data_IF_357801881459
#
_entry.id   IF_357801881459
#
_cell.length_a   1.000
_cell.length_b   1.000
_cell.length_c   1.000
_cell.angle_alpha   90.00
_cell.angle_beta   90.00
_cell.angle_gamma   90.00
#
_symmetry.space_group_name_H-M   'P 1'
#
loop_
_entity.id
_entity.type
_entity.pdbx_description
1 polymer ?
#
# COMPACT_ATOMS: atom_id res chain seq x y z
N UNK A 1 7.33 -24.88 2.77
CA UNK A 1 6.12 -24.61 2.69
C UNK A 1 5.91 -23.06 3.32
N UNK A 2 5.11 -22.54 3.38
CA UNK A 2 4.89 -21.20 4.00
C UNK A 2 4.82 -20.97 5.05
N UNK A 3 5.38 -20.41 6.37
CA UNK A 3 5.16 -20.21 7.85
C UNK A 3 4.47 -19.12 7.99
N UNK A 4 3.32 -18.91 8.71
CA UNK A 4 3.28 -17.56 9.15
C UNK A 4 3.19 -17.33 10.71
N UNK A 5 3.68 -15.81 10.88
CA UNK A 5 4.41 -15.35 12.15
C UNK A 5 3.29 -14.46 12.62
N UNK A 6 2.57 -13.93 13.59
CA UNK A 6 2.23 -12.42 14.25
C UNK A 6 3.12 -12.08 15.11
N UNK A 7 3.27 -10.52 14.85
CA UNK A 7 4.42 -10.13 15.55
C UNK A 7 3.74 -8.84 16.22
N UNK A 8 3.66 -8.79 17.54
CA UNK A 8 2.71 -7.66 18.30
C UNK A 8 3.80 -6.38 18.04
N UNK A 9 3.43 -5.33 17.77
CA UNK A 9 4.54 -3.80 17.85
C UNK A 9 4.28 -3.44 18.90
N UNK A 10 3.68 -3.39 20.58
CA UNK A 10 3.27 -2.90 21.47
C UNK A 10 3.09 -1.22 20.98
N UNK A 11 1.93 -0.66 20.49
CA UNK A 11 1.59 0.64 20.19
C UNK A 11 0.72 1.30 21.73
N UNK A 12 0.77 2.29 21.99
CA UNK A 12 -0.11 2.80 23.49
C UNK A 12 -1.32 3.13 22.91
N UNK A 13 -1.57 3.39 22.08
CA UNK A 13 -2.81 4.10 21.75
C UNK A 13 -3.83 2.97 20.90
N UNK A 14 -3.32 1.93 20.32
CA UNK A 14 -3.82 0.89 19.56
C UNK A 14 -3.67 -0.42 19.37
N UNK A 15 -4.13 -1.62 19.40
CA UNK A 15 -3.42 -2.79 19.12
C UNK A 15 -2.82 -2.80 17.57
N UNK A 16 -1.51 -3.24 17.71
CA UNK A 16 -0.46 -3.04 16.23
C UNK A 16 0.23 -4.37 15.70
N UNK A 17 -0.38 -4.99 14.54
CA UNK A 17 0.38 -6.10 14.47
C UNK A 17 0.92 -5.72 12.78
N UNK A 18 1.92 -6.92 12.97
CA UNK A 18 2.63 -7.17 11.54
C UNK A 18 2.13 -8.81 11.23
N UNK A 19 2.15 -8.97 10.17
CA UNK A 19 2.67 -10.96 9.99
C UNK A 19 3.63 -10.68 9.15
N UNK A 20 4.50 -11.93 9.08
CA UNK A 20 5.57 -12.15 9.12
C UNK A 20 5.61 -13.77 8.13
N UNK A 21 5.55 -13.47 6.43
CA UNK A 21 5.13 -14.64 5.73
C UNK A 21 6.84 -15.00 5.03
N UNK A 22 7.11 -16.53 5.59
CA UNK A 22 8.55 -17.02 5.01
C UNK A 22 8.12 -18.23 4.25
N UNK A 23 9.44 -19.14 3.42
CA UNK A 23 9.66 -19.86 3.46
C UNK A 23 10.10 -20.69 4.26
N UNK A 24 10.05 -22.39 4.71
CA UNK A 24 10.62 -22.74 6.11
C UNK A 24 12.24 -23.08 5.38
N UNK A 25 13.15 -23.19 6.15
CA UNK A 25 14.47 -23.24 5.89
C UNK A 25 15.32 -22.80 4.29
N UNK A 26 14.47 -21.69 4.26
CA UNK A 26 14.89 -20.59 2.70
C UNK A 26 15.92 -19.51 3.16
N UNK A 27 17.19 -19.46 2.76
CA UNK A 27 18.05 -18.21 2.60
C UNK A 27 17.25 -17.12 2.10
N UNK A 28 17.12 -16.09 3.33
CA UNK A 28 15.90 -15.29 2.89
C UNK A 28 16.77 -13.74 1.90
N UNK A 29 16.50 -13.60 0.56
CA UNK A 29 17.01 -12.61 -0.22
C UNK A 29 17.07 -11.18 0.22
N UNK A 30 15.76 -10.81 0.55
CA UNK A 30 15.50 -9.55 1.54
C UNK A 30 13.95 -9.77 2.05
N UNK A 31 12.86 -8.78 2.56
CA UNK A 31 12.30 -8.27 2.77
C UNK A 31 11.75 -7.42 1.36
N UNK A 32 9.69 -7.64 2.05
CA UNK A 32 9.09 -6.62 1.32
C UNK A 32 8.55 -6.44 2.46
N UNK A 33 8.17 -4.56 2.87
CA UNK A 33 6.86 -4.72 3.68
C UNK A 33 6.11 -4.11 2.73
N UNK A 34 4.71 -4.86 3.52
CA UNK A 34 3.90 -4.89 2.66
C UNK A 34 2.67 -3.99 3.18
N UNK A 35 2.17 -3.03 3.13
CA UNK A 35 0.66 -2.47 3.46
C UNK A 35 -0.75 -2.57 2.38
N UNK A 36 -1.86 -2.76 3.15
CA UNK A 36 -3.01 -3.15 2.26
C UNK A 36 -3.26 -1.64 1.71
N UNK A 37 -4.36 -2.48 0.46
CA UNK A 37 -5.31 -1.05 0.46
C UNK A 37 -6.40 -0.40 0.53
N UNK A 38 -7.90 -0.53 0.40
CA UNK A 38 -9.13 0.03 1.06
C UNK A 38 -9.48 1.18 1.38
N UNK A 39 -8.47 2.15 0.46
CA UNK A 39 -8.74 3.45 0.47
C UNK A 39 -7.96 4.16 1.87
N UNK A 40 -7.39 3.35 2.73
CA UNK A 40 -7.46 3.99 4.28
C UNK A 40 -8.46 4.00 5.04
N UNK A 41 -9.66 3.29 4.85
CA UNK A 41 -10.83 3.46 5.53
C UNK A 41 -10.93 1.99 5.74
N UNK A 42 -10.74 0.91 5.38
CA UNK A 42 -11.21 -0.39 5.27
C UNK A 42 -9.73 -1.13 5.32
N UNK A 43 -10.00 -2.51 5.08
CA UNK A 43 -8.53 -3.37 4.92
C UNK A 43 -7.82 -4.16 6.25
N UNK A 44 -6.57 -4.80 6.02
CA UNK A 44 -5.83 -5.35 7.08
C UNK A 44 -4.74 -5.64 6.32
N UNK A 45 -3.62 -6.17 7.23
CA UNK A 45 -2.27 -6.93 6.92
C UNK A 45 -2.94 -8.48 6.57
N UNK A 46 -3.97 -9.05 6.41
CA UNK A 46 -4.63 -10.33 6.28
C UNK A 46 -5.08 -10.46 4.76
N UNK A 47 -5.19 -9.10 4.30
CA UNK A 47 -5.64 -9.03 2.65
C UNK A 47 -4.81 -9.30 1.50
N UNK A 48 -3.69 -9.71 1.75
CA UNK A 48 -2.52 -9.76 0.71
C UNK A 48 -3.01 -11.49 -0.08
N UNK A 49 -3.45 -11.60 -1.47
CA UNK A 49 -3.93 -13.18 -2.00
C UNK A 49 -2.77 -14.04 -1.80
N UNK A 50 -3.02 -15.42 -1.77
CA UNK A 50 -1.93 -16.21 -1.27
C UNK A 50 -1.57 -16.36 -2.82
N UNK A 51 -1.72 -16.76 -3.38
CA UNK A 51 -1.04 -16.89 -4.62
C UNK A 51 0.53 -15.67 -5.00
N UNK A 52 0.13 -14.34 -4.53
CA UNK A 52 1.08 -13.74 -4.26
C UNK A 52 2.68 -13.59 -3.09
N UNK A 53 1.53 -14.56 -1.67
CA UNK A 53 2.72 -14.71 -0.30
C UNK A 53 3.15 -16.00 -1.19
N UNK A 54 3.04 -16.68 -1.81
CA UNK A 54 3.53 -18.37 -1.92
C UNK A 54 4.38 -18.25 -3.21
N UNK A 55 4.29 -17.21 -4.32
CA UNK A 55 5.17 -17.10 -5.29
C UNK A 55 6.12 -16.11 -4.96
N UNK A 56 6.30 -15.23 -4.18
CA UNK A 56 7.17 -14.37 -3.37
C UNK A 56 8.19 -15.27 -2.24
N UNK A 57 7.31 -15.61 -1.52
CA UNK A 57 8.15 -16.73 -0.17
C UNK A 57 9.13 -17.61 -0.93
N UNK A 58 8.35 -18.73 -1.97
CA UNK A 58 9.40 -19.32 -2.39
C UNK A 58 9.95 -18.74 -3.21
N UNK A 59 10.18 -17.84 -3.80
CA UNK A 59 11.54 -17.06 -4.65
C UNK A 59 12.35 -16.44 -3.53
N UNK A 60 12.51 -16.61 -2.32
CA UNK A 60 13.12 -16.32 -1.41
C UNK A 60 13.41 -15.18 -0.57
N UNK A 61 11.82 -14.34 -0.48
CA UNK A 61 11.08 -13.09 -0.39
C UNK A 61 10.98 -13.31 0.71
N UNK A 62 11.15 -12.59 2.12
CA UNK A 62 10.19 -12.47 3.23
C UNK A 62 9.10 -10.83 2.89
N UNK A 63 7.97 -11.37 3.67
CA UNK A 63 7.23 -10.79 3.33
C UNK A 63 6.58 -10.16 4.71
N UNK A 64 6.29 -8.93 5.07
CA UNK A 64 5.83 -8.52 6.13
C UNK A 64 4.81 -7.72 6.33
N UNK A 65 3.82 -8.22 6.42
CA UNK A 65 2.65 -7.00 5.93
C UNK A 65 2.05 -6.49 7.76
N UNK A 66 1.55 -5.47 7.04
CA UNK A 66 1.31 -4.65 8.20
C UNK A 66 0.18 -3.74 8.62
N UNK A 67 -1.26 -3.82 9.45
CA UNK A 67 -2.08 -3.13 10.01
C UNK A 67 -1.41 -1.60 10.01
N UNK A 68 -1.92 -0.62 9.40
CA UNK A 68 -2.16 0.53 9.74
C UNK A 68 -3.42 1.37 10.28
N UNK A 69 -3.34 2.71 11.15
CA UNK A 69 -4.68 2.79 11.25
C UNK A 69 -5.79 3.62 10.61
N UNK A 70 -7.37 3.25 10.64
CA UNK A 70 -7.53 3.69 9.74
C UNK A 70 -8.61 5.23 9.57
N UNK A 71 -8.83 5.46 9.09
CA UNK A 71 -10.13 7.00 8.69
C UNK A 71 -11.29 5.70 9.16
N UNK A 72 -12.13 7.49 9.40
CA UNK A 72 -12.24 8.27 9.64
C UNK A 72 -11.65 8.48 11.12
N UNK A 73 -11.33 7.54 11.78
CA UNK A 73 -11.04 7.80 13.17
C UNK A 73 -9.48 8.17 13.51
N UNK A 74 -8.26 8.08 12.49
CA UNK A 74 -7.44 8.34 11.92
C UNK A 74 -7.41 9.35 11.05
N UNK A 75 -6.46 10.40 11.16
CA UNK A 75 -6.10 11.43 9.69
C UNK A 75 -4.90 10.88 9.59
N UNK A 76 -4.51 11.56 8.15
CA UNK A 76 -3.33 11.76 7.40
C UNK A 76 -1.97 11.72 8.39
N UNK A 77 -1.89 12.47 9.29
CA UNK A 77 -0.69 12.80 9.83
C UNK A 77 -0.44 11.72 10.95
N UNK A 78 -1.70 11.16 11.50
CA UNK A 78 -1.34 9.59 12.39
C UNK A 78 -1.38 8.49 11.48
N UNK A 79 -1.71 8.07 10.15
CA UNK A 79 -1.49 6.94 9.01
C UNK A 79 -0.03 6.79 8.65
N UNK A 80 0.16 8.23 8.38
CA UNK A 80 1.69 8.55 7.63
C UNK A 80 2.94 8.30 8.39
N UNK A 81 2.67 8.67 9.91
CA UNK A 81 3.18 8.28 11.17
C UNK A 81 3.66 7.38 11.72
N UNK A 82 2.52 6.43 11.86
CA UNK A 82 2.62 5.03 11.89
C UNK A 82 2.91 4.26 10.83
N UNK A 83 2.92 4.44 9.29
CA UNK A 83 3.58 3.78 8.55
C UNK A 83 5.33 4.04 8.42
N UNK A 84 5.37 5.29 9.08
CA UNK A 84 6.87 5.35 8.71
C UNK A 84 7.24 4.91 10.08
N UNK A 85 7.15 5.19 11.19
CA UNK A 85 7.35 4.39 12.58
C UNK A 85 7.48 2.42 12.17
N UNK A 86 6.35 1.71 11.63
CA UNK A 86 6.74 0.52 11.15
C UNK A 86 8.01 0.20 10.36
N UNK A 87 8.25 1.31 9.14
CA UNK A 87 8.78 0.95 8.67
C UNK A 87 10.48 1.13 9.45
N UNK A 88 10.82 2.56 9.95
CA UNK A 88 11.98 2.70 10.83
C UNK A 88 11.94 1.38 11.59
N UNK A 89 10.99 0.71 12.69
CA UNK A 89 10.91 -0.67 13.30
C UNK A 89 11.42 -1.63 12.87
N UNK A 90 10.78 -1.78 11.56
CA UNK A 90 11.52 -2.94 10.89
C UNK A 90 13.46 -2.61 10.60
N UNK A 91 13.50 -1.41 10.34
CA UNK A 91 15.01 -0.82 9.85
C UNK A 91 16.37 -1.06 11.08
N UNK A 92 15.46 -0.87 12.11
CA UNK A 92 16.13 -0.86 13.64
C UNK A 92 16.43 -1.90 14.47
N UNK A 93 15.67 -3.30 14.20
CA UNK A 93 14.97 -4.40 14.65
C UNK A 93 14.77 -5.68 13.79
N UNK A 94 15.58 -5.42 12.33
CA UNK A 94 15.33 -6.71 11.52
C UNK A 94 15.46 -8.23 12.07
N UNK A 95 16.11 -8.10 13.19
CA UNK A 95 16.36 -9.39 13.94
C UNK A 95 14.66 -10.22 14.44
N UNK A 96 14.04 -9.21 15.03
CA UNK A 96 12.58 -9.46 14.75
C UNK A 96 11.67 -10.06 13.83
N UNK A 97 12.12 -9.66 12.60
CA UNK A 97 11.38 -10.07 11.34
C UNK A 97 11.69 -11.16 10.46
N UNK A 98 13.21 -11.29 9.81
CA UNK A 98 13.86 -12.01 9.76
C UNK A 98 15.26 -12.62 10.21
N UNK A 99 15.61 -12.36 11.54
CA UNK A 99 16.81 -12.85 12.09
C UNK A 99 17.88 -12.15 11.91
N UNK A 100 18.08 -11.45 11.09
CA UNK A 100 19.75 -10.52 10.56
C UNK A 100 18.85 -9.48 9.68
N UNK A 101 19.54 -8.65 9.71
CA UNK A 101 19.69 -7.57 8.46
C UNK A 101 19.60 -7.89 6.93
N UNK A 102 18.37 -7.41 6.30
CA UNK A 102 18.30 -7.81 4.82
C UNK A 102 18.03 -6.26 4.28
N UNK A 103 18.52 -6.18 2.45
CA UNK A 103 17.50 -5.24 1.88
C UNK A 103 16.16 -5.14 2.25
N UNK A 104 15.39 -4.39 2.09
CA UNK A 104 13.75 -4.02 2.13
C UNK A 104 13.67 -3.30 1.05
N UNK A 105 12.26 -3.66 0.60
CA UNK A 105 11.55 -3.08 -0.50
C UNK A 105 10.09 -2.42 0.19
N UNK A 106 9.77 -1.75 -0.09
CA UNK A 106 8.11 -1.39 -0.16
C UNK A 106 7.26 -1.65 -0.90
N UNK A 107 6.34 -2.20 -0.77
CA UNK A 107 5.04 -3.05 -1.66
C UNK A 107 3.83 -2.33 -0.92
N UNK A 108 2.69 -1.51 -2.00
CA UNK A 108 1.70 -1.41 -1.11
C UNK A 108 0.73 -2.05 -2.53
N UNK A 109 -0.73 -2.06 -2.69
CA UNK A 109 -1.97 -1.89 -3.40
C UNK A 109 -3.09 -1.05 -3.05
N UNK A 110 -3.24 0.33 -4.37
CA UNK A 110 -3.84 1.03 -3.68
C UNK A 110 -3.63 1.84 -3.16
N UNK A 111 -4.49 2.09 -1.83
CA UNK A 111 -4.08 3.21 -1.30
C UNK A 111 -2.67 2.90 0.20
N UNK A 112 -2.57 1.35 0.08
CA UNK A 112 -0.86 0.73 0.71
C UNK A 112 0.24 1.29 -0.88
N UNK A 113 -0.16 1.36 -1.78
CA UNK A 113 0.95 2.28 -2.84
C UNK A 113 1.31 3.52 -2.17
N UNK A 114 0.10 4.23 -2.24
CA UNK A 114 -0.15 5.90 -2.28
C UNK A 114 1.13 6.26 -1.13
N UNK A 115 0.74 5.18 0.02
CA UNK A 115 1.25 4.93 1.73
C UNK A 115 3.16 5.04 1.42
N UNK A 116 3.39 3.80 0.60
CA UNK A 116 4.87 3.34 0.32
C UNK A 116 5.52 4.60 -0.73
N UNK A 117 4.64 5.32 -1.28
CA UNK A 117 5.06 6.43 -2.52
C UNK A 117 5.75 7.20 -1.16
N UNK A 118 4.62 7.80 -0.50
CA UNK A 118 4.81 8.88 0.18
C UNK A 118 5.86 8.82 1.08
N UNK A 119 5.82 7.47 1.58
CA UNK A 119 6.99 7.23 2.90
C UNK A 119 8.44 7.21 2.65
N UNK A 120 8.66 6.70 0.73
CA UNK A 120 9.57 6.87 0.54
C UNK A 120 9.96 8.02 -0.41
N UNK A 121 9.22 9.01 -0.38
CA UNK A 121 9.45 10.00 -0.76
C UNK A 121 9.96 11.29 0.28
N UNK A 122 9.05 11.11 1.12
CA UNK A 122 8.92 12.36 2.46
C UNK A 122 8.83 11.36 3.65
N UNK A 123 9.44 10.64 4.27
CA UNK A 123 9.07 9.81 4.82
C UNK A 123 10.50 9.90 5.95
N UNK A 124 11.69 10.11 5.74
CA UNK A 124 12.44 10.61 6.20
C UNK A 124 13.26 9.31 7.00
N UNK A 125 13.33 8.16 6.54
CA UNK A 125 13.42 7.00 6.61
C UNK A 125 14.98 6.78 7.19
N UNK A 126 15.18 5.79 7.83
CA UNK A 126 16.82 5.43 7.79
C UNK A 126 17.60 5.13 7.37
N UNK A 127 17.31 4.48 6.54
CA UNK A 127 17.40 4.05 5.32
C UNK A 127 16.88 3.68 3.98
N UNK A 128 17.74 3.78 2.93
CA UNK A 128 16.80 3.64 1.71
C UNK A 128 16.18 2.65 1.45
N UNK A 129 14.87 2.15 0.44
CA UNK A 129 14.65 0.71 0.61
C UNK A 129 15.31 0.26 -1.03
N UNK A 130 15.29 -0.60 -0.74
CA UNK A 130 16.25 -1.61 -2.81
C UNK A 130 15.04 -1.24 -3.60
N UNK A 131 13.75 -0.67 -3.56
CA UNK A 131 12.53 -0.61 -4.66
C UNK A 131 11.27 -0.42 -3.80
N UNK A 132 10.45 0.42 -4.55
CA UNK A 132 8.95 0.68 -4.48
C UNK A 132 7.96 -0.09 -5.09
N UNK A 133 7.28 -1.33 -5.05
CA UNK A 133 6.30 -1.92 -5.73
C UNK A 133 5.01 -0.91 -5.66
N UNK A 134 4.45 -0.32 -6.31
CA UNK A 134 2.92 0.29 -6.49
C UNK A 134 1.93 -0.50 -7.35
N UNK A 135 1.11 -1.47 -6.93
CA UNK A 135 -0.05 -1.47 -7.23
C UNK A 135 -1.43 -0.78 -7.72
N UNK A 136 -1.37 -0.61 -8.82
CA UNK A 136 -2.66 0.44 -9.05
C UNK A 136 -2.79 1.56 -8.02
N UNK A 137 -1.48 2.07 -7.67
CA UNK A 137 -1.23 3.25 -6.65
C UNK A 137 -1.50 4.55 -7.60
N UNK A 138 -1.38 5.79 -6.53
CA UNK A 138 -1.61 6.86 -6.61
C UNK A 138 -0.57 7.96 -5.79
N UNK A 139 -0.39 8.91 -6.04
CA UNK A 139 0.52 9.78 -5.70
C UNK A 139 0.01 11.15 -5.67
N UNK A 140 -0.15 11.69 -6.93
CA UNK A 140 -0.13 12.72 -7.41
C UNK A 140 -2.06 13.47 -7.09
N UNK A 141 -2.93 12.41 -7.20
CA UNK A 141 -4.17 13.01 -6.89
C UNK A 141 -4.70 13.87 -8.28
N UNK A 142 -4.63 13.44 -9.23
CA UNK A 142 -4.88 14.16 -10.31
C UNK A 142 -6.17 14.83 -10.56
N UNK A 143 -7.03 15.44 -11.33
CA UNK A 143 -8.29 15.86 -11.82
C UNK A 143 -9.62 15.51 -10.96
N UNK A 144 -9.10 15.75 -9.21
CA UNK A 144 -9.80 15.70 -8.02
C UNK A 144 -10.97 14.42 -7.79
N UNK A 145 -10.32 13.69 -8.74
CA UNK A 145 -11.43 12.25 -8.39
C UNK A 145 -11.83 11.78 -7.43
N UNK A 146 -10.90 11.94 -6.29
CA UNK A 146 -10.64 11.97 -4.91
C UNK A 146 -11.83 12.38 -4.09
N UNK A 147 -12.34 13.43 -4.74
CA UNK A 147 -13.06 14.56 -4.32
C UNK A 147 -14.32 14.65 -5.24
N UNK A 148 -14.57 14.09 -6.14
CA UNK A 148 -15.64 14.16 -6.92
C UNK A 148 -16.56 12.41 -6.69
N UNK A 149 -17.91 12.63 -7.22
CA UNK A 149 -18.77 11.60 -6.78
C UNK A 149 -18.29 10.74 -8.20
N UNK A 150 -17.93 9.23 -7.55
CA UNK A 150 -17.70 8.40 -8.95
C UNK A 150 -18.57 7.67 -9.18
N UNK A 151 -19.03 7.49 -10.73
CA UNK A 151 -19.59 7.10 -11.75
C UNK A 151 -19.86 5.75 -11.47
N UNK A 152 -18.76 4.88 -10.91
CA UNK A 152 -18.81 3.56 -10.30
C UNK A 152 -19.51 3.14 -9.11
N UNK A 153 -19.07 3.99 -8.17
CA UNK A 153 -19.69 3.40 -7.16
C UNK A 153 -21.40 4.54 -6.97
N UNK A 154 -21.71 5.46 -7.98
CA UNK A 154 -22.78 5.92 -7.90
C UNK A 154 -24.01 4.68 -8.19
N UNK A 155 -23.28 4.06 -8.90
CA UNK A 155 -24.43 2.90 -9.67
C UNK A 155 -24.38 1.94 -8.93
N UNK A 156 -23.58 1.64 -7.59
CA UNK A 156 -23.86 0.80 -6.54
C UNK A 156 -25.56 1.22 -5.61
N UNK A 157 -25.80 0.67 -4.84
CA UNK A 157 -27.08 0.95 -3.36
C UNK A 157 -26.52 1.85 -3.08
N UNK A 158 -27.16 2.90 -2.75
CA UNK A 158 -27.05 4.19 -2.14
C UNK A 158 -26.71 3.50 -0.93
N UNK A 159 -25.32 4.50 -0.03
CA UNK A 159 -24.88 3.83 1.37
C UNK A 159 -25.17 5.59 2.03
N UNK A 160 -25.70 5.93 3.33
CA UNK A 160 -26.37 6.58 4.01
C UNK A 160 -24.76 7.07 5.02
N UNK A 161 -25.37 8.49 5.53
CA UNK A 161 -24.01 8.73 6.31
C UNK A 161 -23.38 7.86 7.57
N UNK A 162 -24.69 7.37 8.00
CA UNK A 162 -24.90 6.69 9.28
C UNK A 162 -23.66 5.06 9.37
N UNK A 163 -23.44 5.27 8.41
CA UNK A 163 -22.20 4.09 8.36
C UNK A 163 -21.00 4.52 8.74
N UNK A 164 -20.84 5.93 9.13
CA UNK A 164 -19.61 6.36 9.65
C UNK A 164 -19.75 6.22 11.14
N UNK A 165 -20.73 6.31 11.84
CA UNK A 165 -21.35 5.90 12.96
C UNK A 165 -20.61 4.59 13.44
N UNK A 166 -21.10 3.98 12.75
CA UNK A 166 -20.72 2.24 12.51
C UNK A 166 -18.62 1.96 12.90
N UNK A 167 -17.97 2.93 12.23
CA UNK A 167 -16.54 2.66 12.40
C UNK A 167 -16.65 2.89 14.11
N UNK A 168 -17.25 3.43 14.54
CA UNK A 168 -16.98 4.52 15.72
C UNK A 168 -15.95 5.62 16.20
N UNK A 169 -15.41 6.11 17.54
CA UNK A 169 -14.49 7.47 17.47
C UNK A 169 -13.21 6.68 17.99
N UNK A 170 -13.10 5.13 17.61
CA UNK A 170 -11.51 4.63 18.64
C UNK A 170 -10.92 4.35 17.50
N UNK A 171 -9.64 4.41 17.54
CA UNK A 171 -8.48 4.29 16.45
C UNK A 171 -8.53 2.74 15.89
N UNK A 172 -8.74 2.40 15.43
CA UNK A 172 -8.85 0.96 14.22
C UNK A 172 -7.62 0.24 13.32
N UNK A 173 -6.71 -0.48 13.53
CA UNK A 173 -5.83 -1.02 12.48
C UNK A 173 -6.27 -1.44 11.60
N UNK A 174 -7.53 -2.45 11.53
CA UNK A 174 -7.75 -3.24 10.53
C UNK A 174 -9.72 -3.16 10.32
N UNK A 175 -9.89 -3.00 9.30
CA UNK A 175 -11.59 -2.72 9.15
C UNK A 175 -12.00 -3.24 8.04
N UNK A 176 -12.94 -4.88 8.13
CA UNK A 176 -13.87 -5.74 7.70
C UNK A 176 -14.33 -4.97 6.77
N UNK A 177 -14.63 -6.19 5.17
CA UNK A 177 -15.66 -5.84 4.25
C UNK A 177 -16.62 -5.32 4.70
N UNK A 178 -17.28 -6.37 5.66
CA UNK A 178 -18.87 -6.44 5.98
C UNK A 178 -19.34 -4.92 7.13
N UNK A 179 -18.27 -4.11 7.32
CA UNK A 179 -18.29 -2.86 8.36
C UNK A 179 -17.70 -1.75 7.71
N UNK A 180 -16.58 -1.62 7.30
CA UNK A 180 -15.77 -0.70 6.58
C UNK A 180 -16.36 -0.41 5.48
N UNK A 181 -16.11 -1.37 4.40
CA UNK A 181 -16.41 -1.08 3.32
C UNK A 181 -17.51 -0.33 3.08
N UNK A 182 -18.33 -0.19 3.58
CA UNK A 182 -19.68 0.85 3.20
C UNK A 182 -19.12 2.55 3.61
N UNK A 183 -17.94 2.49 4.21
CA UNK A 183 -17.64 3.86 4.30
C UNK A 183 -16.87 4.08 3.22
N UNK A 184 -15.91 3.29 2.70
CA UNK A 184 -15.42 4.05 1.32
C UNK A 184 -16.32 4.03 0.37
N UNK A 185 -16.91 3.20 0.27
CA UNK A 185 -18.41 3.27 -0.91
C UNK A 185 -19.31 4.44 -0.54
N UNK A 186 -19.67 4.89 0.42
CA UNK A 186 -19.86 6.82 0.88
C UNK A 186 -19.10 7.28 0.51
N UNK A 187 -17.66 7.59 1.12
CA UNK A 187 -16.58 8.75 0.39
C UNK A 187 -16.76 8.57 -1.04
N UNK A 188 -16.94 7.83 -1.56
CA UNK A 188 -16.72 7.82 -3.58
C UNK A 188 -17.82 7.59 -3.58
N UNK A 189 -19.09 7.46 -3.67
CA UNK A 189 -20.49 8.48 -3.69
C UNK A 189 -20.38 9.37 -3.84
N UNK A 190 -20.21 10.35 -2.64
CA UNK A 190 -20.08 11.44 -2.35
C UNK A 190 -18.97 12.71 -2.59
N UNK A 191 -17.83 11.78 -2.92
CA UNK A 191 -16.76 12.61 -2.93
C UNK A 191 -16.32 13.28 -1.80
N UNK A 192 -16.42 12.63 -0.42
CA UNK A 192 -15.91 12.75 0.47
C UNK A 192 -14.26 12.67 1.05
N UNK A 193 -13.86 11.46 0.11
CA UNK A 193 -13.14 10.43 0.53
C UNK A 193 -11.57 11.61 1.53
N UNK A 194 -11.44 12.76 0.77
CA UNK A 194 -10.58 13.48 1.51
C UNK A 194 -10.82 14.22 2.59
N UNK A 195 -11.97 15.06 3.49
CA UNK A 195 -12.48 15.00 4.37
C UNK A 195 -12.55 14.18 5.27
N UNK A 196 -12.66 12.95 4.81
CA UNK A 196 -12.53 11.91 5.71
C UNK A 196 -11.24 11.76 6.47
N UNK A 197 -9.98 12.13 5.73
CA UNK A 197 -8.71 11.66 5.85
C UNK A 197 -7.97 12.94 6.67
N UNK A 198 -8.06 14.38 6.35
CA UNK A 198 -7.51 15.66 6.35
C UNK A 198 -8.46 16.16 6.74
N UNK A 199 -8.30 17.03 7.99
CA UNK A 199 -9.04 18.17 8.26
C UNK A 199 -7.51 19.63 8.48
N UNK A 200 -7.44 20.44 7.09
CA UNK A 200 -6.29 21.73 6.86
C UNK A 200 -6.89 22.00 5.47
N UNK A 201 -5.81 23.28 5.95
CA UNK A 201 -5.37 23.81 4.36
C UNK A 201 -5.09 23.34 3.26
N UNK A 202 -5.95 23.58 2.28
CA UNK A 202 -5.62 22.42 0.90
C UNK A 202 -3.89 22.52 0.50
N UNK A 203 -3.30 23.89 0.59
CA UNK A 203 -1.86 23.64 0.43
C UNK A 203 -0.89 22.99 1.57
N UNK A 204 -1.31 22.91 2.63
CA UNK A 204 -0.46 21.73 3.33
C UNK A 204 -1.07 20.51 2.83
N UNK A 205 -2.07 19.69 2.39
CA UNK A 205 -2.61 18.57 1.76
C UNK A 205 -1.66 18.48 0.60
N UNK A 206 -1.88 19.29 -0.26
CA UNK A 206 -0.74 19.15 -1.61
C UNK A 206 0.73 18.87 -1.27
N UNK A 207 1.11 20.04 -0.45
CA UNK A 207 2.28 19.79 -0.11
C UNK A 207 2.76 18.79 0.72
N UNK A 208 2.08 18.10 1.63
CA UNK A 208 2.63 17.27 2.71
C UNK A 208 1.98 15.56 2.17
N UNK A 209 0.58 15.61 1.77
CA UNK A 209 0.31 14.19 0.89
C UNK A 209 0.05 14.20 -0.26
N UNK A 210 0.58 14.74 -1.65
CA UNK A 210 1.19 14.35 -2.31
C UNK A 210 2.38 14.39 -3.04
N UNK A 211 2.79 14.24 -4.16
CA UNK A 211 3.92 13.57 -4.85
C UNK A 211 3.78 15.04 -5.83
N UNK A 212 3.26 15.57 -5.91
CA UNK A 212 2.86 17.14 -6.52
C UNK A 212 4.65 17.68 -6.74
N UNK A 213 5.10 18.36 -5.63
CA UNK A 213 6.46 18.60 -5.34
C UNK A 213 8.03 17.94 -5.77
N UNK A 214 7.38 16.34 -5.78
CA UNK A 214 8.60 15.20 -5.77
C UNK A 214 9.28 15.52 -7.22
N UNK A 215 10.49 15.52 -7.20
CA UNK A 215 11.28 15.41 -8.71
C UNK A 215 11.48 14.21 -8.94
N UNK A 216 12.26 13.56 -7.89
CA UNK A 216 12.57 12.24 -8.14
C UNK A 216 12.15 11.37 -6.23
N UNK A 217 12.28 10.03 -7.09
CA UNK A 217 12.19 9.23 -5.90
C UNK A 217 13.94 8.64 -5.56
N UNK A 218 13.86 8.16 -3.77
CA UNK A 218 15.34 7.56 -3.47
C UNK A 218 15.64 6.35 -4.04
N UNK A 219 14.99 5.40 -4.45
CA UNK A 219 15.41 4.13 -5.16
C UNK A 219 14.48 4.18 -6.53
N UNK A 220 14.41 2.74 -7.10
CA UNK A 220 13.85 2.33 -8.14
C UNK A 220 12.27 2.28 -8.12
N UNK A 221 11.53 2.24 -8.94
CA UNK A 221 9.81 2.27 -8.49
C UNK A 221 9.10 0.91 -9.72
N UNK A 222 8.45 0.37 -9.37
CA UNK A 222 7.78 -0.57 -10.30
C UNK A 222 6.16 0.03 -9.90
N UNK A 223 5.78 -0.05 -11.09
CA UNK A 223 4.32 0.41 -10.90
C UNK A 223 3.10 -0.11 -12.29
N UNK A 224 2.46 -1.07 -11.45
CA UNK A 224 1.28 -1.96 -11.83
C UNK A 224 0.07 -1.06 -11.78
N UNK A 225 -1.18 -1.23 -13.05
CA UNK A 225 -1.95 -0.88 -13.53
C UNK A 225 -3.07 -1.12 -14.30
N UNK A 226 -4.37 -1.18 -14.16
CA UNK A 226 -5.43 -1.44 -15.13
C UNK A 226 -5.90 -0.31 -16.26
N UNK A 227 -5.64 -0.83 -17.34
CA UNK A 227 -6.08 0.51 -18.24
C UNK A 227 -7.67 1.20 -18.06
N UNK A 228 -8.43 0.15 -17.35
CA UNK A 228 -9.92 0.74 -17.32
C UNK A 228 -10.41 0.37 -15.77
N UNK A 229 -9.57 0.53 -15.20
CA UNK A 229 -9.57 0.92 -13.58
C UNK A 229 -10.71 1.98 -13.23
N UNK A 230 -11.88 1.66 -12.52
CA UNK A 230 -12.87 2.03 -12.09
C UNK A 230 -12.64 3.29 -10.56
N UNK A 231 -11.68 2.79 -9.84
CA UNK A 231 -11.89 3.20 -8.20
C UNK A 231 -10.42 4.27 -9.20
N UNK A 232 -9.40 4.45 -9.57
CA UNK A 232 -7.97 5.20 -9.02
C UNK A 232 -7.90 5.29 -10.86
N UNK A 233 -7.93 6.57 -11.17
CA UNK A 233 -8.29 6.64 -12.64
C UNK A 233 -6.43 6.36 -13.37
N UNK A 234 -6.64 5.90 -14.47
CA UNK A 234 -5.00 5.69 -15.24
C UNK A 234 -4.46 6.52 -15.51
N UNK A 235 -4.93 7.61 -15.35
CA UNK A 235 -4.20 9.31 -15.13
C UNK A 235 -3.34 9.08 -13.81
N UNK A 236 -3.33 8.85 -13.00
CA UNK A 236 -1.98 8.47 -11.74
C UNK A 236 -1.09 7.72 -12.24
N UNK A 237 -1.46 6.95 -12.73
CA UNK A 237 -0.73 5.30 -13.59
C UNK A 237 1.02 6.30 -14.53
N UNK A 238 0.07 7.37 -15.41
CA UNK A 238 0.46 8.18 -16.36
C UNK A 238 1.52 9.23 -15.81
N UNK A 239 0.58 9.89 -14.49
CA UNK A 239 1.91 11.02 -13.80
C UNK A 239 2.63 10.12 -13.06
N UNK A 240 2.67 9.18 -12.61
CA UNK A 240 3.81 8.19 -11.67
C UNK A 240 4.47 8.19 -13.05
N UNK A 241 4.48 7.49 -14.23
CA UNK A 241 5.03 7.24 -15.38
C UNK A 241 6.03 8.08 -15.59
N UNK A 242 5.52 9.62 -15.75
CA UNK A 242 6.41 10.62 -16.63
C UNK A 242 7.11 11.39 -15.61
N UNK A 243 6.89 11.23 -14.31
CA UNK A 243 7.85 11.60 -13.64
C UNK A 243 8.77 11.03 -13.12
N UNK A 244 8.83 9.80 -12.40
CA UNK A 244 9.49 9.01 -12.26
C UNK A 244 10.01 7.50 -13.11
N UNK A 245 9.55 7.70 -13.85
CA UNK A 245 9.93 6.57 -15.32
C UNK A 245 10.25 5.23 -14.46
N UNK A 246 9.13 4.45 -13.96
CA UNK A 246 9.46 3.16 -13.08
C UNK A 246 9.13 2.30 -14.44
N UNK A 247 9.53 1.07 -13.97
CA UNK A 247 9.69 -0.20 -14.89
C UNK A 247 8.08 -0.50 -14.74
N UNK A 248 7.38 -0.72 -15.55
CA UNK A 248 5.83 -0.67 -16.09
C UNK A 248 5.31 -1.83 -16.21
N UNK A 249 4.20 -2.39 -15.57
CA UNK A 249 2.94 -3.46 -15.82
C UNK A 249 1.79 -2.61 -16.35
N UNK A 250 1.33 -2.97 -17.41
CA UNK A 250 0.24 -2.27 -18.22
C UNK A 250 -0.47 -3.93 -17.93
N UNK A 251 -2.13 -3.67 -17.22
CA UNK A 251 -2.84 -4.37 -17.83
C UNK A 251 -4.19 -4.14 -18.36
N UNK A 252 -4.15 -4.81 -19.64
CA UNK A 252 -5.50 -4.23 -20.40
C UNK A 252 -7.06 -5.18 -19.96
N UNK A 253 -7.20 -4.82 -18.63
CA UNK A 253 -8.76 -5.66 -17.91
C UNK A 253 -9.32 -4.07 -17.25
N UNK A 254 -10.22 -4.44 -17.10
CA UNK A 254 -11.49 -4.03 -16.22
C UNK A 254 -11.05 -4.06 -14.97
N UNK A 255 -11.79 -3.43 -13.75
CA UNK A 255 -11.52 -3.52 -11.80
C UNK A 255 -10.07 -3.16 -11.87
N UNK A 256 -10.15 -2.81 -10.26
CA UNK A 256 -9.55 -2.33 -9.57
C UNK A 256 -7.84 -2.90 -9.31
N UNK A 257 -8.49 -3.93 -9.06
CA UNK A 257 -7.20 -4.90 -7.82
C UNK A 257 -7.24 -6.20 -8.54
N UNK A 258 -7.10 -6.30 -9.90
CA UNK A 258 -7.33 -7.31 -11.20
C UNK A 258 -6.54 -8.70 -10.53
N UNK A 259 -5.86 -8.04 -9.84
CA UNK A 259 -4.77 -9.59 -9.38
C UNK A 259 -5.12 -10.41 -8.13
N UNK A 260 -6.34 -9.60 -7.27
CA UNK A 260 -7.16 -10.62 -6.45
C UNK A 260 -7.56 -11.50 -7.13
N UNK A 261 -8.32 -11.54 -8.14
CA UNK A 261 -8.71 -12.95 -8.68
C UNK A 261 -7.29 -13.41 -9.56
N UNK A 262 -7.35 -14.82 -8.83
CA UNK A 262 -5.97 -15.49 -9.01
C UNK A 262 -5.83 -16.53 -10.54
N UNK A 263 -7.50 -16.31 -11.05
CA UNK A 263 -7.61 -17.17 -12.28
C UNK A 263 -7.46 -15.99 -13.71
N UNK A 264 -7.02 -14.85 -13.03
CA UNK A 264 -7.26 -13.53 -13.78
C UNK A 264 -5.56 -14.19 -14.49
N UNK A 265 -6.08 -13.86 -16.04
CA UNK A 265 -4.84 -14.25 -16.50
C UNK A 265 -3.40 -13.02 -16.82
N UNK A 266 -3.73 -12.16 -15.97
CA UNK A 266 -2.79 -10.25 -15.80
C UNK A 266 -1.89 -11.34 -14.49
N UNK A 267 -2.27 -11.82 -13.72
CA UNK A 267 -1.60 -12.28 -12.49
C UNK A 267 -0.29 -12.58 -12.04
N UNK A 268 -0.60 -13.82 -12.93
CA UNK A 268 0.92 -14.59 -13.31
C UNK A 268 2.30 -13.38 -14.22
N UNK A 269 1.60 -13.17 -14.87
CA UNK A 269 2.45 -11.98 -15.31
C UNK A 269 3.19 -11.15 -14.78
N UNK A 270 2.04 -10.27 -13.79
CA UNK A 270 2.32 -9.21 -12.93
C UNK A 270 3.57 -9.91 -11.80
N UNK A 271 3.28 -10.88 -11.22
CA UNK A 271 4.49 -11.83 -10.46
C UNK A 271 5.41 -12.12 -10.59
N UNK A 272 5.79 -12.24 -11.97
CA UNK A 272 6.68 -12.47 -12.89
C UNK A 272 7.55 -11.20 -13.29
N UNK A 273 7.41 -10.33 -13.71
CA UNK A 273 7.34 -9.17 -13.79
C UNK A 273 7.61 -8.50 -11.84
N UNK A 274 7.50 -8.61 -11.22
CA UNK A 274 7.73 -8.25 -9.89
C UNK A 274 8.64 -8.99 -9.50
N UNK A 275 8.88 -10.05 -9.66
CA UNK A 275 10.38 -11.31 -9.35
C UNK A 275 11.47 -10.32 -10.06
N UNK A 276 11.38 -10.39 -11.40
CA UNK A 276 12.20 -9.53 -12.34
C UNK A 276 12.75 -8.14 -11.53
N UNK A 277 11.87 -7.63 -11.33
CA UNK A 277 12.37 -6.40 -10.59
C UNK A 277 13.01 -6.47 -9.04
N UNK A 278 12.68 -7.13 -8.65
CA UNK A 278 13.05 -7.33 -7.51
C UNK A 278 14.84 -7.95 -7.54
N UNK A 279 14.63 -8.82 -8.30
CA UNK A 279 16.03 -9.44 -9.00
C UNK A 279 17.12 -8.37 -9.30
N UNK A 280 16.81 -7.91 -10.05
CA UNK A 280 17.60 -6.75 -10.52
C UNK A 280 17.58 -5.42 -9.58
N UNK A 281 17.31 -4.83 -8.74
CA UNK A 281 16.88 -4.01 -7.74
C UNK A 281 17.79 -4.32 -6.44
N UNK A 282 18.11 -5.90 -6.36
CA UNK A 282 18.95 -6.46 -5.24
C UNK A 282 20.20 -6.71 -5.78
N UNK A 283 20.57 -6.82 -6.93
CA UNK A 283 22.02 -6.93 -7.46
C UNK A 283 22.57 -5.25 -7.94
N UNK A 284 22.06 -4.66 -7.52
CA UNK A 284 22.56 -2.96 -7.49
C UNK A 284 22.53 -2.32 -6.46
N UNK A 285 21.93 -2.70 -5.37
CA UNK A 285 22.30 -2.44 -3.99
C UNK A 285 23.37 -3.10 -3.53
N UNK A 286 24.71 -2.17 -3.43
CA UNK A 286 25.98 -2.73 -3.03
C UNK A 286 25.05 -2.94 -1.43
N UNK A 287 26.49 -4.04 -1.08
CA UNK A 287 25.89 -4.76 -0.03
C UNK A 287 26.17 -4.11 0.92
N UNK A 288 25.45 -3.47 1.65
CA UNK A 288 25.84 -2.91 3.19
C UNK A 288 26.41 -3.77 3.56
N UNK A 289 27.93 -4.01 3.84
CA UNK A 289 28.62 -3.94 4.71
C UNK A 289 28.69 -3.61 6.02
#
# INVERSE_FOLDING_TARGET
>A
MTEKREINLEHPAYPKYATVYSEKDTDAKACILYFHGGGLLYGSREDLPRRHIDTLTRAGYIIVSYDYPLAPAARLDTIMGDVCSSITHYINHPEIYCGRKLPFFLWGRSAGAYLCLLAGAKGNLPAVPAGILSYYGYGFLCDHWYETPSGFYCSLPAVDASCLEQAGADLHTAGSLDTHYSIYVYARQTGSWRSLLYEGRDKYFYLDYTLRACTALPCPLFCAHGTRDNDVPYGEFLELSNRFRPRQFIASCDGHDFDRDEENPFTEKLLDETLAFLEENLKLSPAQC
#
